data_IF_063749318144
#
_entry.id   IF_063749318144
#
_cell.length_a   1.000
_cell.length_b   1.000
_cell.length_c   1.000
_cell.angle_alpha   90.00
_cell.angle_beta   90.00
_cell.angle_gamma   90.00
#
_symmetry.space_group_name_H-M   'P 1'
#
loop_
_entity.id
_entity.type
_entity.pdbx_description
1 polymer ?
#
# COMPACT_ATOMS: atom_id res chain seq x y z
N UNK A 1 66.05 10.08 13.35
CA UNK A 1 65.55 10.25 12.45
C UNK A 1 64.52 8.54 12.19
N UNK A 2 63.54 8.00 11.94
CA UNK A 2 62.05 9.83 11.77
C UNK A 2 61.17 7.65 12.00
N UNK A 3 60.78 7.43 12.91
CA UNK A 3 59.40 6.05 13.38
C UNK A 3 58.24 6.55 12.95
N UNK A 4 57.94 6.03 11.52
CA UNK A 4 56.78 6.13 10.81
C UNK A 4 55.71 4.67 11.57
N UNK A 5 55.00 5.29 12.58
CA UNK A 5 53.73 4.49 12.50
C UNK A 5 52.45 5.18 12.14
N UNK A 6 51.89 4.31 11.46
CA UNK A 6 50.26 4.38 11.05
C UNK A 6 49.67 3.42 11.23
N UNK A 7 49.09 4.07 12.23
CA UNK A 7 47.85 3.73 12.85
C UNK A 7 46.41 3.38 12.26
N UNK A 8 45.58 2.64 12.03
CA UNK A 8 44.22 2.54 12.27
C UNK A 8 43.80 3.37 10.89
N UNK A 9 43.23 2.86 9.94
CA UNK A 9 41.77 2.43 9.23
C UNK A 9 41.60 1.14 9.43
N UNK A 10 40.78 0.69 10.37
CA UNK A 10 39.50 -0.48 10.32
C UNK A 10 38.13 0.56 9.57
N UNK A 11 38.25 0.51 8.23
CA UNK A 11 37.08 0.54 7.70
C UNK A 11 35.97 -0.33 8.04
N UNK A 12 35.44 0.12 8.89
CA UNK A 12 34.05 -0.03 9.43
C UNK A 12 33.28 -0.11 8.08
N UNK A 13 32.98 -1.06 7.50
CA UNK A 13 31.88 -1.09 6.62
C UNK A 13 30.75 -0.75 7.07
N UNK A 14 30.43 0.83 6.88
CA UNK A 14 29.04 0.83 7.84
C UNK A 14 28.25 0.07 6.46
N UNK A 15 27.04 -0.11 6.91
CA UNK A 15 26.28 -0.83 6.54
C UNK A 15 25.76 0.61 5.40
N UNK A 16 25.80 0.76 4.46
CA UNK A 16 25.17 1.66 3.89
C UNK A 16 23.95 1.15 2.95
N UNK A 17 23.07 1.62 4.06
CA UNK A 17 21.82 1.93 4.01
C UNK A 17 21.20 2.74 3.40
N UNK A 18 21.11 3.05 1.92
CA UNK A 18 20.82 4.07 0.88
C UNK A 18 18.79 3.84 0.97
N UNK A 19 18.70 5.09 1.86
CA UNK A 19 17.06 5.04 1.94
C UNK A 19 16.53 4.83 0.77
N UNK A 20 15.97 4.06 0.00
CA UNK A 20 15.13 3.73 -1.32
C UNK A 20 13.83 4.83 -1.32
N UNK A 21 14.20 5.71 -2.26
CA UNK A 21 13.11 6.79 -2.78
C UNK A 21 11.91 6.24 -2.78
N UNK A 22 11.06 6.61 -2.36
CA UNK A 22 9.83 6.30 -3.37
C UNK A 22 9.43 7.48 -4.24
N UNK A 23 8.91 6.60 -5.63
CA UNK A 23 8.36 7.58 -6.87
C UNK A 23 7.23 8.34 -6.55
N UNK A 24 7.46 9.66 -7.09
CA UNK A 24 6.01 10.35 -6.90
C UNK A 24 4.23 9.81 -6.92
N UNK A 25 3.98 9.16 -6.56
CA UNK A 25 2.58 8.62 -6.57
C UNK A 25 1.23 9.73 -7.41
N UNK A 26 1.65 10.95 -7.49
CA UNK A 26 0.57 11.75 -8.03
C UNK A 26 0.41 11.97 -9.46
N UNK A 27 1.25 11.36 -10.40
CA UNK A 27 1.36 11.29 -11.66
C UNK A 27 0.80 9.98 -11.90
N UNK A 28 1.00 8.84 -11.31
CA UNK A 28 0.09 7.68 -11.20
C UNK A 28 -1.06 7.32 -11.18
N UNK A 29 -1.66 8.63 -10.25
CA UNK A 29 -3.06 8.58 -9.52
C UNK A 29 -3.73 9.38 -10.88
N UNK A 30 -3.12 10.26 -10.94
CA UNK A 30 -3.65 11.26 -12.06
C UNK A 30 -3.59 10.76 -13.55
N UNK A 31 -2.94 9.81 -13.97
CA UNK A 31 -3.58 8.77 -14.84
C UNK A 31 -4.57 7.80 -15.09
N UNK A 32 -4.78 7.69 -13.62
CA UNK A 32 -5.71 6.46 -13.67
C UNK A 32 -6.63 7.19 -13.57
N UNK A 33 -7.45 8.58 -12.51
CA UNK A 33 -8.29 8.71 -12.26
C UNK A 33 -8.98 9.91 -13.12
N UNK A 34 -7.93 10.22 -14.48
CA UNK A 34 -8.33 11.17 -15.15
C UNK A 34 -8.71 12.77 -14.93
N UNK A 35 -7.77 12.78 -13.94
CA UNK A 35 -8.27 14.36 -13.08
C UNK A 35 -6.78 15.00 -13.36
N UNK A 36 -6.89 16.19 -13.82
CA UNK A 36 -5.01 16.73 -13.65
C UNK A 36 -4.83 17.17 -12.08
N UNK A 37 -5.41 16.99 -11.26
CA UNK A 37 -5.55 17.36 -9.49
C UNK A 37 -6.11 16.52 -8.90
N UNK A 38 -5.99 15.26 -8.32
CA UNK A 38 -6.59 14.23 -7.79
C UNK A 38 -6.58 14.71 -6.44
N UNK A 39 -7.51 14.75 -5.28
CA UNK A 39 -7.50 14.81 -3.75
C UNK A 39 -7.71 13.30 -3.48
N UNK A 40 -6.55 12.57 -2.66
CA UNK A 40 -6.78 11.55 -2.18
C UNK A 40 -5.84 11.14 -0.91
N UNK A 41 -6.26 10.44 -0.08
CA UNK A 41 -5.04 9.72 0.89
C UNK A 41 -4.46 8.74 0.51
N UNK A 42 -2.75 8.46 0.66
CA UNK A 42 -2.14 7.22 0.70
C UNK A 42 -1.69 6.51 1.60
N UNK A 43 -1.57 5.25 2.02
CA UNK A 43 -1.20 4.24 2.80
C UNK A 43 0.31 3.64 1.88
N UNK A 44 1.32 3.43 2.73
CA UNK A 44 2.35 3.07 1.64
C UNK A 44 2.52 1.14 3.09
N UNK A 45 2.71 -0.06 2.02
CA UNK A 45 3.74 -1.35 2.39
C UNK A 45 3.58 -2.12 1.49
N UNK A 46 5.02 -2.50 1.35
CA UNK A 46 5.54 -4.11 0.94
C UNK A 46 4.12 -5.17 0.72
N UNK A 47 3.75 -5.08 0.03
CA UNK A 47 2.14 -5.61 -0.68
C UNK A 47 2.94 -7.78 -1.24
N UNK A 48 3.60 -7.10 -1.88
CA UNK A 48 4.35 -8.46 -2.59
C UNK A 48 5.80 -9.18 -2.35
N UNK A 49 6.12 -8.11 -1.13
CA UNK A 49 7.46 -8.72 0.14
C UNK A 49 8.67 -8.92 -1.44
N UNK A 50 8.55 -7.91 -2.40
CA UNK A 50 9.76 -7.23 -3.17
C UNK A 50 10.83 -6.32 -2.61
N UNK A 51 10.69 -6.08 -1.40
CA UNK A 51 11.14 -4.91 -0.63
C UNK A 51 10.85 -3.32 -1.15
N UNK A 52 10.06 -3.31 -2.14
CA UNK A 52 9.30 -1.98 -2.70
C UNK A 52 8.38 -1.96 -1.72
N UNK A 53 7.99 -0.36 -0.81
CA UNK A 53 6.47 0.19 -0.52
C UNK A 53 5.87 0.02 -1.87
N UNK A 54 4.32 -0.61 -1.79
CA UNK A 54 3.65 -0.53 -2.92
C UNK A 54 2.41 0.55 -2.04
N UNK A 55 1.85 1.19 -2.89
CA UNK A 55 0.77 2.80 -2.69
C UNK A 55 -0.40 1.98 -2.82
N UNK A 56 -1.26 2.32 -2.03
CA UNK A 56 -2.72 2.00 -1.51
C UNK A 56 -3.64 3.78 -1.54
N UNK A 57 -3.81 3.75 -2.04
CA UNK A 57 -4.82 5.54 -2.79
C UNK A 57 -6.06 5.34 -2.13
N UNK A 58 -6.52 6.03 -1.71
CA UNK A 58 -8.53 6.39 -1.11
C UNK A 58 -8.72 7.42 -1.96
N UNK A 59 -9.43 7.71 -3.00
CA UNK A 59 -9.73 8.82 -3.57
C UNK A 59 -10.76 9.55 -2.67
N UNK A 60 -10.60 11.00 -2.96
CA UNK A 60 -11.72 11.60 -2.63
C UNK A 60 -12.31 12.69 -3.28
N UNK A 61 -13.52 12.87 -3.01
CA UNK A 61 -14.77 13.95 -3.05
C UNK A 61 -15.69 13.22 -4.00
N UNK A 62 -16.64 14.13 -4.64
CA UNK A 62 -17.62 13.61 -5.07
C UNK A 62 -18.28 12.67 -6.24
N UNK A 63 -16.94 12.60 -7.03
CA UNK A 63 -16.93 11.48 -8.13
C UNK A 63 -16.12 10.42 -7.70
N UNK A 64 -15.81 10.34 -6.76
CA UNK A 64 -14.88 9.10 -5.75
C UNK A 64 -15.67 8.40 -4.66
N UNK A 65 -16.54 9.53 -4.48
CA UNK A 65 -17.24 8.65 -2.97
C UNK A 65 -18.71 9.01 -3.21
N UNK A 66 -18.94 7.67 -2.51
CA UNK A 66 -20.86 7.81 -2.53
C UNK A 66 -20.93 7.33 -1.34
N UNK A 67 -22.45 7.31 -1.29
CA UNK A 67 -22.96 6.40 -0.31
C UNK A 67 -22.96 5.14 0.18
N UNK A 68 -22.20 4.35 -0.26
CA UNK A 68 -21.26 2.57 -0.08
C UNK A 68 -20.00 2.95 0.33
N UNK A 69 -19.09 4.11 0.35
CA UNK A 69 -17.85 4.01 0.35
C UNK A 69 -17.09 4.66 -0.81
N UNK A 70 -16.14 5.31 -0.79
CA UNK A 70 -15.19 5.66 -1.96
C UNK A 70 -13.95 5.29 -2.51
N UNK A 71 -13.61 5.25 -3.72
CA UNK A 71 -13.08 4.18 -4.61
C UNK A 71 -11.54 4.54 -3.76
N UNK A 72 -10.66 2.98 -3.76
CA UNK A 72 -9.08 2.89 -3.76
C UNK A 72 -8.88 2.47 -4.91
N UNK A 73 -7.49 2.92 -4.88
CA UNK A 73 -6.49 2.69 -6.28
C UNK A 73 -5.24 1.37 -5.41
N UNK A 74 -4.33 0.66 -6.15
CA UNK A 74 -3.94 0.01 -5.46
C UNK A 74 -2.80 -0.19 -6.47
N UNK A 75 -1.31 0.31 -6.27
CA UNK A 75 -0.64 0.26 -7.50
C UNK A 75 1.13 -0.33 -6.86
N UNK A 76 1.70 -0.57 -7.47
CA UNK A 76 2.75 -1.72 -7.58
C UNK A 76 4.31 -0.69 -7.37
N UNK A 77 4.67 -0.68 -6.37
CA UNK A 77 6.20 -0.13 -6.77
C UNK A 77 6.93 -0.79 -7.35
N UNK A 78 7.46 -0.13 -8.66
CA UNK A 78 8.36 -1.17 -9.32
C UNK A 78 10.06 -0.68 -8.94
N UNK A 79 10.28 -0.18 -8.16
CA UNK A 79 11.97 0.90 -7.35
C UNK A 79 11.96 1.76 -8.72
N UNK A 80 11.32 2.65 -9.40
CA UNK A 80 11.38 3.40 -10.31
C UNK A 80 10.03 4.15 -10.79
N UNK A 81 8.72 3.55 -10.47
CA UNK A 81 7.47 4.27 -10.49
C UNK A 81 6.04 3.24 -10.02
N UNK A 82 5.30 3.96 -10.37
CA UNK A 82 3.66 3.22 -9.75
C UNK A 82 3.02 2.49 -11.36
N UNK A 83 3.06 1.42 -10.84
CA UNK A 83 2.24 0.37 -11.79
C UNK A 83 0.56 0.30 -11.83
N UNK A 84 -0.42 0.65 -11.93
CA UNK A 84 -1.88 -0.24 -11.47
C UNK A 84 -1.51 -1.46 -11.40
N UNK A 85 -2.56 -2.15 -10.09
CA UNK A 85 -2.68 -2.94 -9.64
C UNK A 85 -4.33 -2.95 -9.81
N UNK A 86 -5.00 -2.53 -9.03
CA UNK A 86 -6.49 -2.96 -9.05
C UNK A 86 -7.21 -1.58 -8.32
N UNK A 87 -8.79 -1.44 -8.83
CA UNK A 87 -9.26 -0.42 -8.45
C UNK A 87 -10.73 -1.35 -7.45
N UNK A 88 -11.15 -0.41 -6.37
CA UNK A 88 -11.96 -0.85 -5.90
C UNK A 88 -13.54 0.23 -4.80
N UNK A 89 -14.31 0.10 -5.38
CA UNK A 89 -15.28 1.26 -5.19
C UNK A 89 -16.04 1.61 -3.85
N UNK A 90 -16.42 0.32 -3.21
CA UNK A 90 -17.04 0.60 -2.11
C UNK A 90 -16.23 -0.06 -1.19
N UNK A 91 -15.48 1.00 -0.81
CA UNK A 91 -14.27 0.97 0.45
C UNK A 91 -14.85 2.50 1.19
N UNK A 92 -13.99 1.54 2.80
CA UNK A 92 -14.04 2.70 3.63
C UNK A 92 -12.78 2.57 4.51
N UNK A 93 -12.47 3.57 5.50
CA UNK A 93 -11.07 3.71 6.37
C UNK A 93 -11.78 2.57 7.31
N UNK A 94 -10.98 2.57 8.53
CA UNK A 94 -9.76 2.30 8.23
C UNK A 94 -8.91 1.08 7.25
N UNK A 95 -7.81 1.27 6.36
CA UNK A 95 -7.34 0.46 5.50
C UNK A 95 -6.42 -0.05 6.16
N UNK A 96 -6.21 -1.68 6.47
CA UNK A 96 -5.59 -2.14 6.83
C UNK A 96 -4.39 -3.36 6.24
N UNK A 97 -3.50 -3.60 6.35
CA UNK A 97 -2.67 -5.08 5.96
C UNK A 97 -2.63 -5.97 6.71
N UNK A 98 -3.22 -7.18 6.33
CA UNK A 98 -3.67 -8.29 7.07
C UNK A 98 -2.22 -9.20 7.32
N UNK A 99 -2.16 -10.42 7.98
CA UNK A 99 -0.92 -11.02 8.46
C UNK A 99 -1.13 -11.94 7.63
N UNK A 100 -2.37 -12.60 6.27
CA UNK A 100 -2.01 -13.06 5.67
C UNK A 100 -1.51 -13.02 4.06
N UNK A 101 -1.27 -13.59 3.79
CA UNK A 101 -0.74 -14.09 1.94
C UNK A 101 -1.64 -14.37 1.06
N UNK A 102 -2.51 -13.61 0.21
CA UNK A 102 -2.87 -14.57 -1.31
C UNK A 102 -2.27 -14.32 -2.39
N UNK A 103 -1.78 -15.72 -3.16
CA UNK A 103 -1.12 -15.53 -4.55
C UNK A 103 0.30 -14.31 -4.41
N UNK A 104 0.64 -14.63 -3.13
CA UNK A 104 1.90 -13.58 -3.34
C UNK A 104 1.94 -12.48 -2.28
N UNK A 105 0.89 -11.86 -2.60
CA UNK A 105 0.14 -9.89 -1.69
C UNK A 105 -0.17 -10.42 -1.06
N UNK A 106 0.09 -9.38 -0.22
CA UNK A 106 -0.74 -9.46 1.43
C UNK A 106 -2.34 -9.31 1.13
N UNK A 107 -2.83 -9.62 1.87
CA UNK A 107 -4.18 -9.66 1.76
C UNK A 107 -4.93 -8.53 2.72
N UNK A 108 -5.81 -7.47 2.00
CA UNK A 108 -5.74 -6.00 2.56
C UNK A 108 -7.67 -5.82 3.15
N UNK A 109 -7.14 -5.71 4.38
CA UNK A 109 -8.65 -5.64 5.27
C UNK A 109 -9.54 -3.90 5.07
N UNK A 110 -10.19 -3.82 4.50
CA UNK A 110 -11.17 -2.31 4.53
C UNK A 110 -12.16 -2.81 4.98
N UNK A 111 -13.15 -1.21 5.21
CA UNK A 111 -14.51 -1.52 5.88
C UNK A 111 -15.22 -0.88 4.87
N UNK A 112 -16.66 -2.22 4.71
CA UNK A 112 -17.63 -1.72 3.92
C UNK A 112 -18.83 -1.65 4.48
N UNK A 113 -19.36 -0.35 4.08
CA UNK A 113 -20.81 -0.01 4.72
C UNK A 113 -21.58 -0.80 4.25
N UNK A 114 -22.01 -1.05 5.31
CA UNK A 114 -23.66 -2.20 5.53
C UNK A 114 -22.92 -3.59 6.24
N UNK A 115 -21.93 -3.78 6.17
CA UNK A 115 -20.75 -5.45 6.15
C UNK A 115 -20.48 -4.96 7.47
N UNK A 116 -19.28 -3.93 7.35
CA UNK A 116 -18.10 -4.12 8.59
C UNK A 116 -16.94 -4.32 7.78
N UNK A 117 -16.20 -4.81 8.68
CA UNK A 117 -14.78 -5.30 7.82
C UNK A 117 -14.80 -6.63 6.93
N UNK A 118 -13.73 -6.72 5.98
CA UNK A 118 -14.00 -7.41 4.55
C UNK A 118 -12.62 -7.73 4.44
N UNK A 119 -12.30 -8.89 4.08
CA UNK A 119 -11.28 -9.26 3.82
C UNK A 119 -10.93 -9.40 2.03
N UNK A 120 -10.01 -8.56 1.35
CA UNK A 120 -9.68 -8.34 -0.02
C UNK A 120 -8.89 -9.48 -0.19
N UNK A 121 -8.71 -10.41 -1.11
CA UNK A 121 -7.59 -11.45 -1.22
C UNK A 121 -6.98 -11.14 -3.06
N UNK A 122 -6.02 -11.59 -3.05
CA UNK A 122 -5.59 -11.24 -4.35
C UNK A 122 -5.33 -11.88 -4.98
N UNK A 123 -6.32 -12.11 -6.51
CA UNK A 123 -6.55 -13.32 -7.18
C UNK A 123 -5.19 -13.93 -7.89
N UNK A 124 -4.32 -13.14 -7.91
CA UNK A 124 -3.20 -13.35 -8.48
C UNK A 124 -2.96 -12.21 -9.67
N UNK A 125 -4.07 -11.56 -10.15
CA UNK A 125 -3.45 -10.41 -10.97
C UNK A 125 -4.44 -8.74 -10.04
N UNK A 126 -5.41 -9.11 -9.76
CA UNK A 126 -5.83 -7.71 -8.48
C UNK A 126 -6.74 -8.28 -7.53
N UNK A 127 -7.24 -7.15 -6.84
CA UNK A 127 -8.02 -6.99 -5.58
C UNK A 127 -9.26 -7.06 -6.17
N UNK A 128 -10.37 -7.99 -5.40
CA UNK A 128 -11.60 -7.54 -5.79
C UNK A 128 -12.06 -5.95 -6.04
N UNK A 129 -12.96 -5.64 -6.80
CA UNK A 129 -13.16 -4.43 -6.94
C UNK A 129 -14.69 -4.16 -6.71
N UNK A 130 -15.78 -5.56 -5.56
CA UNK A 130 -16.48 -4.75 -4.92
C UNK A 130 -16.36 -5.21 -3.23
N UNK A 131 -15.58 -4.48 -2.54
CA UNK A 131 -15.75 -5.21 -1.29
C UNK A 131 -16.61 -5.47 -0.35
N UNK A 132 -18.30 -5.03 -0.93
CA UNK A 132 -19.45 -5.81 -0.06
C UNK A 132 -19.37 -7.09 -0.41
N UNK A 133 -18.94 -7.54 -1.72
CA UNK A 133 -19.20 -8.86 -1.68
C UNK A 133 -18.23 -10.18 -0.61
N UNK A 134 -17.45 -9.62 -0.61
CA UNK A 134 -15.81 -10.27 0.48
C UNK A 134 -16.08 -10.57 1.64
N UNK A 135 -15.47 -12.01 2.37
CA UNK A 135 -15.85 -12.47 3.85
C UNK A 135 -15.88 -11.45 4.87
N UNK A 136 -16.65 -11.40 5.86
CA UNK A 136 -16.36 -10.74 7.04
C UNK A 136 -14.90 -11.29 7.94
N UNK A 137 -13.73 -10.21 7.83
CA UNK A 137 -12.77 -10.76 8.94
C UNK A 137 -13.27 -10.98 10.56
N UNK A 138 -12.20 -11.72 11.09
CA UNK A 138 -12.68 -11.99 12.65
C UNK A 138 -12.14 -11.08 13.73
N UNK A 139 -12.48 -11.05 14.51
CA UNK A 139 -11.77 -9.72 15.39
C UNK A 139 -10.48 -9.67 15.44
N UNK A 140 -9.78 -11.33 15.42
CA UNK A 140 -8.24 -11.65 16.20
C UNK A 140 -7.61 -11.18 14.17
N UNK A 141 -8.10 -11.45 13.46
CA UNK A 141 -7.20 -10.75 11.96
C UNK A 141 -7.56 -9.32 11.65
N UNK A 142 -8.98 -8.66 12.25
CA UNK A 142 -8.58 -6.82 12.39
C UNK A 142 -7.55 -6.65 13.57
N UNK A 143 -7.41 -6.88 14.63
CA UNK A 143 -7.02 -6.20 15.78
C UNK A 143 -4.97 -6.92 15.38
N UNK A 144 -4.70 -8.07 14.50
CA UNK A 144 -3.53 -7.96 14.33
C UNK A 144 -3.01 -7.39 12.77
N UNK A 145 -3.80 -7.25 12.46
CA UNK A 145 -3.63 -5.82 11.07
C UNK A 145 -3.00 -4.74 10.97
N UNK A 146 -1.92 -4.33 10.47
CA UNK A 146 -1.30 -3.58 10.12
C UNK A 146 -1.86 -2.11 9.65
N UNK A 147 -2.65 -0.83 10.56
CA UNK A 147 -3.29 0.06 9.95
C UNK A 147 -2.35 1.08 9.34
N UNK A 148 -2.81 1.07 8.05
CA UNK A 148 -1.53 1.88 6.84
C UNK A 148 -2.55 3.21 6.65
N UNK A 149 -4.15 3.52 6.37
CA UNK A 149 -5.11 4.65 6.16
C UNK A 149 -6.03 4.65 7.34
N UNK A 150 -6.15 5.68 7.53
CA UNK A 150 -7.57 6.13 8.88
C UNK A 150 -8.37 6.66 8.17
#
# INVERSE_FOLDING_TARGET
>A
MKYWWILFSLFLFGCNEEAREIPDINQAVSLISQESKSNFDVGYADLNSDGFDDAIVMLKGMNWCGSGGCTVLIFQNTGSDFTFISKSTVTGSPIRIAETKTSGWNDIIVWSKGKGSVLMCFDGNSYPSNPSMQSLVSEDQEKNAKIILE
#
